data_IF_674525449006
#
_entry.id   IF_674525449006
#
_cell.length_a   1.000
_cell.length_b   1.000
_cell.length_c   1.000
_cell.angle_alpha   90.00
_cell.angle_beta   90.00
_cell.angle_gamma   90.00
#
_symmetry.space_group_name_H-M   'P 1'
#
loop_
_entity.id
_entity.type
_entity.pdbx_description
1 polymer ?
#
# COMPACT_ATOMS: atom_id res chain seq x y z
N UNK A 1 3.91 -25.81 2.55
CA UNK A 1 2.51 -26.81 3.35
C UNK A 1 1.59 -26.10 3.12
N UNK A 2 0.64 -26.79 3.19
CA UNK A 2 -0.78 -25.75 2.67
C UNK A 2 -1.58 -25.76 3.91
N UNK A 3 -2.56 -25.01 4.17
CA UNK A 3 -3.96 -25.38 5.39
C UNK A 3 -5.28 -25.25 4.30
N UNK A 4 -5.90 -25.88 4.49
CA UNK A 4 -7.59 -25.98 3.90
C UNK A 4 -8.29 -25.20 5.40
N UNK A 5 -9.20 -24.39 5.10
CA UNK A 5 -10.27 -24.65 6.26
C UNK A 5 -11.72 -24.67 5.01
N UNK A 6 -12.29 -25.64 5.72
CA UNK A 6 -13.87 -25.69 5.34
C UNK A 6 -14.61 -25.37 5.73
N UNK A 7 -15.82 -24.72 5.44
CA UNK A 7 -16.83 -24.48 6.19
C UNK A 7 -18.48 -25.12 5.50
N UNK A 8 -18.87 -26.16 6.39
CA UNK A 8 -19.89 -26.58 6.10
C UNK A 8 -20.73 -27.31 7.56
N UNK A 9 -21.60 -28.05 7.60
CA UNK A 9 -22.47 -28.24 8.55
C UNK A 9 -23.14 -30.01 7.89
N UNK A 10 -23.47 -31.25 9.09
CA UNK A 10 -24.51 -32.04 8.46
C UNK A 10 -25.54 -32.05 8.40
N UNK A 11 -26.27 -32.81 7.34
CA UNK A 11 -27.62 -32.53 7.16
C UNK A 11 -28.93 -32.65 8.60
N UNK A 12 -27.98 -33.53 9.53
CA UNK A 12 -28.92 -33.69 10.85
C UNK A 12 -28.36 -33.54 11.88
N UNK A 13 -28.58 -34.21 13.11
CA UNK A 13 -27.61 -34.07 14.14
C UNK A 13 -26.35 -34.93 14.75
N UNK A 14 -26.28 -35.61 13.84
CA UNK A 14 -25.39 -36.73 13.44
C UNK A 14 -23.77 -35.70 12.82
N UNK A 15 -22.65 -36.99 12.76
CA UNK A 15 -21.96 -36.20 12.46
C UNK A 15 -21.50 -36.94 11.45
N UNK A 16 -21.33 -35.59 10.37
CA UNK A 16 -20.95 -36.81 8.82
C UNK A 16 -19.62 -36.41 8.74
N UNK A 17 -18.88 -36.65 7.36
CA UNK A 17 -17.40 -36.62 7.08
C UNK A 17 -17.19 -36.51 5.79
N UNK A 18 -16.51 -35.53 5.38
CA UNK A 18 -15.67 -35.83 4.08
C UNK A 18 -14.50 -35.69 3.80
N UNK A 19 -14.03 -36.77 3.12
CA UNK A 19 -12.49 -36.66 2.57
C UNK A 19 -12.56 -35.62 1.34
N UNK A 20 -10.76 -34.90 1.48
CA UNK A 20 -10.70 -34.05 0.67
C UNK A 20 -9.36 -34.47 -0.21
N UNK A 21 -10.10 -34.71 -1.39
CA UNK A 21 -9.06 -35.21 -2.37
C UNK A 21 -8.09 -33.77 -3.70
N UNK A 22 -6.92 -33.63 -3.92
CA UNK A 22 -6.49 -32.70 -4.68
C UNK A 22 -5.95 -33.36 -5.95
N UNK A 23 -5.72 -33.01 -6.92
CA UNK A 23 -5.07 -34.05 -8.08
C UNK A 23 -5.22 -35.15 -7.83
N UNK A 24 -6.38 -36.26 -7.38
CA UNK A 24 -7.07 -37.37 -6.89
C UNK A 24 -5.98 -37.68 -5.61
N UNK A 25 -5.23 -37.17 -5.10
CA UNK A 25 -4.58 -37.62 -3.72
C UNK A 25 -5.64 -36.94 -2.40
N UNK A 26 -5.75 -37.83 -1.74
CA UNK A 26 -6.12 -37.50 -0.52
C UNK A 26 -5.56 -36.77 0.29
N UNK A 27 -5.55 -35.38 0.52
CA UNK A 27 -5.01 -34.55 1.33
C UNK A 27 -5.57 -34.68 2.86
N UNK A 28 -6.91 -34.52 3.22
CA UNK A 28 -7.11 -34.56 4.62
C UNK A 28 -8.61 -35.10 4.52
N UNK A 29 -9.12 -34.83 6.25
CA UNK A 29 -10.86 -34.94 6.16
C UNK A 29 -11.21 -34.02 6.98
N UNK A 30 -12.65 -33.55 6.59
CA UNK A 30 -13.07 -32.92 7.80
C UNK A 30 -14.39 -33.29 8.44
N UNK A 31 -15.02 -33.03 9.53
CA UNK A 31 -16.58 -33.50 10.25
C UNK A 31 -17.23 -32.76 10.57
N UNK A 32 -18.14 -32.50 10.48
CA UNK A 32 -19.36 -31.65 10.55
C UNK A 32 -20.57 -32.66 11.72
N UNK A 33 -20.71 -31.62 12.54
CA UNK A 33 -21.90 -32.39 13.84
C UNK A 33 -23.37 -31.33 13.80
N UNK A 34 -24.26 -31.81 13.86
CA UNK A 34 -25.40 -31.17 13.26
C UNK A 34 -25.85 -29.99 12.21
N UNK A 35 -26.85 -29.69 11.64
CA UNK A 35 -27.20 -28.58 10.88
C UNK A 35 -27.09 -27.25 11.02
N UNK A 36 -25.95 -26.69 12.13
CA UNK A 36 -25.25 -25.03 12.48
C UNK A 36 -24.03 -25.45 11.20
N UNK A 37 -23.71 -23.95 10.44
CA UNK A 37 -22.45 -24.50 9.74
C UNK A 37 -21.03 -24.28 10.70
N UNK A 38 -20.13 -24.81 10.72
CA UNK A 38 -18.66 -24.76 11.55
C UNK A 38 -18.09 -24.75 10.43
N UNK A 39 -16.94 -24.14 11.31
CA UNK A 39 -15.53 -24.22 10.29
C UNK A 39 -14.89 -25.43 11.05
N UNK A 40 -14.02 -26.19 10.09
CA UNK A 40 -12.92 -27.38 10.22
C UNK A 40 -11.32 -27.17 9.68
N UNK A 41 -10.60 -27.05 9.92
CA UNK A 41 -8.97 -26.94 9.11
C UNK A 41 -8.48 -28.07 9.35
N UNK A 42 -7.35 -28.58 8.57
CA UNK A 42 -6.52 -29.62 8.47
C UNK A 42 -5.28 -28.75 7.08
N UNK A 43 -4.13 -29.79 7.81
CA UNK A 43 -2.66 -29.04 7.47
C UNK A 43 -1.97 -30.16 6.83
N UNK A 44 -1.80 -30.60 5.57
CA UNK A 44 -1.18 -31.09 4.55
C UNK A 44 0.13 -30.69 3.78
N UNK A 45 0.79 -31.61 3.32
CA UNK A 45 1.75 -31.18 2.31
C UNK A 45 1.78 -31.72 0.97
N UNK A 46 2.04 -30.34 0.02
CA UNK A 46 1.31 -30.66 -1.23
C UNK A 46 3.03 -31.06 -2.23
N UNK A 47 3.32 -32.01 -2.30
CA UNK A 47 4.48 -32.52 -3.58
C UNK A 47 4.00 -32.72 -5.16
N UNK A 48 4.74 -32.39 -5.53
CA UNK A 48 4.58 -32.38 -6.90
C UNK A 48 3.64 -32.29 -7.73
N UNK A 49 2.47 -31.49 -6.97
CA UNK A 49 1.63 -30.93 -8.00
C UNK A 49 2.12 -29.69 -8.80
N UNK A 50 1.85 -29.84 -10.42
CA UNK A 50 1.62 -29.01 -11.50
C UNK A 50 0.70 -28.43 -11.94
N UNK A 51 0.20 -26.98 -12.07
CA UNK A 51 -1.03 -26.30 -12.94
C UNK A 51 -1.97 -26.68 -12.16
N UNK A 52 -3.43 -26.57 -12.96
CA UNK A 52 -4.42 -26.80 -12.43
C UNK A 52 -5.10 -27.84 -12.19
N UNK A 53 -5.65 -27.78 -10.79
CA UNK A 53 -5.77 -29.28 -10.14
C UNK A 53 -7.49 -29.07 -9.52
N UNK A 54 -7.97 -30.57 -9.98
CA UNK A 54 -9.45 -30.59 -9.18
C UNK A 54 -9.01 -30.91 -7.98
N UNK A 55 -10.09 -30.18 -6.86
CA UNK A 55 -10.30 -30.35 -5.57
C UNK A 55 -11.70 -30.95 -5.28
N UNK A 56 -11.70 -32.23 -4.77
CA UNK A 56 -12.88 -32.87 -4.87
C UNK A 56 -13.00 -33.37 -3.16
N UNK A 57 -14.23 -33.48 -2.70
CA UNK A 57 -14.98 -33.52 -1.72
C UNK A 57 -15.87 -34.72 -2.12
N UNK A 58 -15.25 -35.91 -0.85
CA UNK A 58 -16.01 -36.93 -1.24
C UNK A 58 -16.41 -37.48 0.35
N UNK A 59 -17.64 -37.84 0.76
CA UNK A 59 -18.71 -37.87 1.82
C UNK A 59 -18.22 -39.15 2.08
N UNK A 60 -17.63 -39.30 3.19
CA UNK A 60 -17.42 -40.70 3.58
C UNK A 60 -18.22 -41.48 4.87
N UNK A 61 -19.37 -40.87 5.24
CA UNK A 61 -20.23 -41.65 6.04
C UNK A 61 -21.51 -41.43 5.60
N UNK A 62 -21.41 -42.13 4.42
CA UNK A 62 -22.95 -42.33 3.19
C UNK A 62 -23.59 -43.63 4.52
N UNK A 63 -24.44 -43.32 4.93
CA UNK A 63 -25.48 -44.41 5.55
C UNK A 63 -26.99 -44.06 5.02
N UNK A 64 -27.17 -43.59 3.88
CA UNK A 64 -28.50 -42.86 3.36
C UNK A 64 -29.19 -42.22 4.34
N UNK A 65 -28.82 -41.53 5.36
CA UNK A 65 -29.37 -40.71 6.15
C UNK A 65 -28.78 -39.31 6.57
N UNK A 66 -27.29 -39.54 6.66
CA UNK A 66 -26.49 -37.88 6.77
C UNK A 66 -25.95 -37.99 5.48
N UNK A 67 -26.22 -36.50 5.21
CA UNK A 67 -25.67 -35.43 4.08
C UNK A 67 -24.66 -34.74 4.69
N UNK A 68 -23.34 -33.90 4.03
CA UNK A 68 -22.84 -33.18 4.34
C UNK A 68 -22.99 -31.81 3.07
N UNK A 69 -23.13 -30.86 3.69
CA UNK A 69 -23.08 -29.76 2.60
C UNK A 69 -21.75 -28.53 3.52
N UNK A 70 -20.67 -28.43 2.08
CA UNK A 70 -19.91 -27.98 1.89
C UNK A 70 -20.41 -26.49 1.50
N UNK A 71 -20.54 -25.37 2.47
CA UNK A 71 -20.34 -24.25 2.11
C UNK A 71 -19.16 -23.12 1.15
N UNK A 72 -18.59 -23.25 2.10
CA UNK A 72 -17.30 -22.77 1.37
C UNK A 72 -16.21 -23.66 2.08
N UNK A 73 -14.89 -23.63 0.89
CA UNK A 73 -13.39 -23.58 1.63
C UNK A 73 -12.05 -22.47 1.49
N UNK A 74 -11.27 -22.23 1.59
CA UNK A 74 -10.29 -21.90 1.82
C UNK A 74 -8.84 -22.46 1.59
N UNK A 75 -8.53 -22.34 0.92
CA UNK A 75 -6.62 -22.60 0.62
C UNK A 75 -5.58 -21.94 0.76
N UNK A 76 -5.18 -21.96 1.96
CA UNK A 76 -3.85 -21.13 2.23
C UNK A 76 -2.90 -22.09 2.11
N UNK A 77 -1.48 -21.67 1.21
CA UNK A 77 -0.24 -21.75 1.59
C UNK A 77 0.62 -21.45 2.41
N UNK A 78 0.32 -22.43 3.23
CA UNK A 78 1.20 -21.98 4.57
C UNK A 78 2.98 -22.57 4.51
N UNK A 79 3.32 -22.22 3.21
CA UNK A 79 4.75 -23.17 2.72
C UNK A 79 5.71 -23.38 4.13
N UNK A 80 6.67 -23.92 4.37
CA UNK A 80 8.15 -23.98 5.30
C UNK A 80 8.38 -22.50 4.97
N UNK A 81 7.93 -21.78 5.27
CA UNK A 81 8.44 -20.10 5.62
C UNK A 81 10.08 -20.95 6.25
N UNK A 82 10.39 -20.52 5.12
CA UNK A 82 12.52 -20.32 5.36
C UNK A 82 12.62 -19.20 6.39
N UNK A 83 12.73 -19.37 8.14
CA UNK A 83 13.09 -18.11 8.25
C UNK A 83 13.49 -17.31 7.45
N UNK A 84 12.68 -16.01 7.01
CA UNK A 84 13.29 -15.09 6.46
C UNK A 84 14.48 -14.65 7.06
N UNK A 85 15.29 -14.66 6.23
CA UNK A 85 17.35 -14.73 6.92
C UNK A 85 17.02 -14.03 7.80
N UNK A 86 17.18 -13.97 8.82
CA UNK A 86 17.26 -13.10 10.34
C UNK A 86 17.66 -11.78 9.12
N UNK A 87 16.58 -10.50 9.61
CA UNK A 87 16.18 -9.42 8.94
C UNK A 87 17.47 -9.22 8.92
N UNK A 88 18.13 -8.33 7.59
CA UNK A 88 19.68 -8.51 7.64
C UNK A 88 19.81 -7.19 8.81
N UNK A 89 21.01 -7.39 9.76
CA UNK A 89 21.13 -6.36 10.57
C UNK A 89 21.32 -4.86 10.14
N UNK A 90 19.79 -4.26 10.42
CA UNK A 90 20.13 -2.74 9.80
C UNK A 90 21.64 -2.55 8.89
N UNK A 91 21.93 -2.47 8.59
CA UNK A 91 23.41 -2.16 7.49
C UNK A 91 23.09 -0.40 8.30
N UNK A 92 24.27 -0.33 9.24
CA UNK A 92 24.19 1.10 9.80
C UNK A 92 24.74 2.07 8.98
N UNK A 93 24.50 1.28 7.37
CA UNK A 93 24.92 2.51 6.53
C UNK A 93 23.81 2.25 5.42
N UNK A 94 22.99 2.71 4.98
CA UNK A 94 21.80 2.13 4.11
C UNK A 94 22.22 2.35 2.40
N UNK A 95 21.53 1.40 2.02
CA UNK A 95 21.75 1.22 0.45
C UNK A 95 22.12 2.29 -0.32
N UNK A 96 21.39 3.69 0.00
CA UNK A 96 22.26 4.67 -0.88
C UNK A 96 23.66 5.07 -0.37
N UNK A 97 24.35 4.57 0.97
CA UNK A 97 25.90 4.93 1.32
C UNK A 97 26.66 3.71 1.08
N UNK A 98 25.89 2.62 0.66
CA UNK A 98 26.60 1.52 0.10
C UNK A 98 26.97 1.31 -1.35
N UNK A 99 25.97 1.96 -2.08
CA UNK A 99 25.79 1.82 -3.69
C UNK A 99 25.22 0.42 -4.25
N UNK A 100 24.42 -0.31 -3.19
CA UNK A 100 24.05 -1.77 -3.53
C UNK A 100 22.85 -1.99 -3.37
N UNK A 101 22.45 -1.35 -4.69
CA UNK A 101 20.91 -1.46 -4.93
C UNK A 101 21.02 -2.68 -6.33
N UNK A 102 20.02 -3.21 -5.85
CA UNK A 102 19.25 -4.50 -6.40
C UNK A 102 19.07 -4.05 -7.84
N UNK A 103 19.36 -4.23 -9.44
CA UNK A 103 18.69 -3.60 -10.39
C UNK A 103 18.11 -4.57 -11.20
N UNK A 104 16.79 -4.56 -11.22
CA UNK A 104 16.10 -6.12 -11.92
C UNK A 104 16.10 -5.44 -13.27
N UNK A 105 16.38 -4.35 -13.58
CA UNK A 105 16.78 -3.92 -15.40
C UNK A 105 17.97 -4.85 -15.86
N UNK A 106 18.89 -4.67 -14.66
CA UNK A 106 20.48 -5.25 -15.05
C UNK A 106 20.11 -6.83 -15.00
N UNK A 107 19.21 -7.38 -14.16
CA UNK A 107 19.25 -8.56 -14.14
C UNK A 107 18.32 -9.36 -15.44
N UNK A 108 17.45 -8.53 -15.86
CA UNK A 108 17.07 -8.61 -17.20
C UNK A 108 17.58 -8.86 -18.41
N UNK A 109 19.13 -8.48 -18.64
CA UNK A 109 20.13 -8.12 -19.35
C UNK A 109 20.13 -6.94 -20.19
N UNK A 110 19.38 -5.63 -19.81
CA UNK A 110 19.60 -4.28 -19.85
C UNK A 110 21.10 -3.52 -19.47
N UNK A 111 21.93 -3.19 -20.37
CA UNK A 111 22.94 -2.40 -19.94
C UNK A 111 22.72 -1.10 -19.36
N UNK A 112 23.56 -0.87 -18.20
CA UNK A 112 23.88 0.40 -17.64
C UNK A 112 23.05 1.77 -18.38
N UNK A 113 23.63 1.69 -19.27
CA UNK A 113 23.33 2.90 -20.75
C UNK A 113 22.20 2.92 -21.18
N UNK A 114 21.23 1.93 -21.42
CA UNK A 114 20.20 1.89 -21.63
C UNK A 114 19.22 2.32 -20.63
N UNK A 115 19.49 1.28 -19.00
CA UNK A 115 18.63 2.04 -18.50
C UNK A 115 18.40 3.58 -18.31
N UNK A 116 19.81 3.93 -17.80
CA UNK A 116 19.67 5.60 -17.58
C UNK A 116 19.22 6.49 -19.00
N UNK A 117 19.75 5.71 -20.36
CA UNK A 117 18.70 6.80 -20.97
C UNK A 117 16.98 6.53 -20.74
N UNK A 118 16.93 5.75 -20.92
CA UNK A 118 15.20 4.99 -20.67
C UNK A 118 14.88 5.87 -18.98
N UNK A 119 15.25 6.18 -18.41
CA UNK A 119 15.10 6.99 -16.83
C UNK A 119 14.78 8.06 -17.38
N UNK A 120 16.25 9.08 -17.81
CA UNK A 120 16.13 9.95 -18.30
C UNK A 120 15.12 10.43 -19.53
N UNK A 121 15.12 9.25 -20.34
CA UNK A 121 13.99 10.22 -21.32
C UNK A 121 12.18 9.98 -21.01
N UNK A 122 12.60 9.52 -19.77
CA UNK A 122 10.92 9.45 -19.07
C UNK A 122 10.86 11.00 -18.03
N UNK A 123 11.67 11.13 -17.74
CA UNK A 123 12.28 12.57 -16.88
C UNK A 123 12.27 13.27 -17.34
N UNK A 124 12.86 13.46 -18.37
CA UNK A 124 12.34 14.41 -19.51
C UNK A 124 10.90 14.86 -20.36
N UNK A 125 10.47 13.61 -20.55
CA UNK A 125 9.08 13.91 -20.97
C UNK A 125 8.17 14.21 -19.91
N UNK A 126 7.92 13.70 -18.81
CA UNK A 126 7.07 13.93 -17.94
C UNK A 126 7.47 15.55 -16.89
N UNK A 127 8.49 15.69 -16.73
CA UNK A 127 8.74 16.61 -16.36
C UNK A 127 8.64 18.10 -17.86
N UNK A 128 9.35 17.93 -18.71
CA UNK A 128 9.39 18.82 -19.46
C UNK A 128 9.10 18.92 -20.82
N UNK A 129 8.67 18.00 -21.36
CA UNK A 129 7.65 17.22 -22.41
C UNK A 129 6.89 18.56 -23.25
N UNK A 130 6.36 18.39 -23.84
CA UNK A 130 5.14 19.10 -24.48
C UNK A 130 4.03 18.67 -23.58
N UNK A 131 3.20 19.86 -23.53
CA UNK A 131 1.90 19.87 -22.78
C UNK A 131 0.84 18.36 -22.95
N UNK A 132 0.60 17.46 -24.24
CA UNK A 132 0.17 16.09 -24.29
C UNK A 132 1.32 15.26 -23.19
N UNK A 133 2.80 15.52 -23.02
CA UNK A 133 3.40 14.51 -22.63
C UNK A 133 3.53 14.65 -20.82
N UNK A 134 3.72 15.96 -20.56
CA UNK A 134 4.15 16.45 -19.33
C UNK A 134 3.55 16.40 -18.20
N UNK A 135 3.37 16.30 -17.28
CA UNK A 135 2.46 16.28 -16.06
C UNK A 135 2.99 17.03 -14.84
N UNK A 136 4.07 17.50 -15.33
CA UNK A 136 4.80 18.84 -14.52
C UNK A 136 4.42 20.08 -14.47
N UNK A 137 3.61 20.77 -13.95
CA UNK A 137 3.52 22.38 -14.14
C UNK A 137 4.03 23.35 -13.53
N UNK A 138 5.03 24.05 -13.72
CA UNK A 138 5.63 25.21 -13.10
C UNK A 138 4.46 26.27 -13.29
N UNK A 139 4.27 27.23 -11.22
CA UNK A 139 3.39 28.01 -10.85
C UNK A 139 4.54 29.02 -10.52
N UNK A 140 4.65 30.61 -11.44
CA UNK A 140 5.15 31.88 -11.11
C UNK A 140 6.24 31.56 -10.96
N UNK A 141 7.59 31.88 -10.24
CA UNK A 141 8.93 31.88 -9.68
C UNK A 141 9.23 30.69 -9.15
N UNK A 142 8.57 29.91 -8.17
CA UNK A 142 9.00 28.86 -7.20
C UNK A 142 7.95 28.39 -6.87
N UNK A 143 6.82 27.79 -7.53
CA UNK A 143 5.96 26.29 -7.22
C UNK A 143 5.92 25.64 -8.37
N UNK A 144 5.02 24.52 -8.29
CA UNK A 144 4.99 23.49 -9.66
C UNK A 144 4.28 22.76 -8.61
N UNK A 145 2.71 22.20 -9.96
CA UNK A 145 2.01 21.30 -9.35
C UNK A 145 2.09 19.67 -10.30
N UNK A 146 1.80 18.88 -10.13
CA UNK A 146 1.41 17.32 -10.77
C UNK A 146 0.35 17.61 -11.31
N UNK A 147 0.15 17.25 -12.30
CA UNK A 147 -1.61 17.08 -13.44
C UNK A 147 -1.99 15.95 -13.71
N UNK A 148 -3.22 15.89 -13.02
CA UNK A 148 -3.67 14.45 -13.26
C UNK A 148 -4.85 15.20 -15.00
N UNK A 149 -4.31 14.01 -15.51
CA UNK A 149 -4.95 14.48 -16.34
C UNK A 149 -6.33 14.36 -17.02
N UNK A 150 -6.56 12.82 -16.22
CA UNK A 150 -7.74 12.24 -16.85
C UNK A 150 -9.03 13.01 -16.02
N UNK A 151 -8.80 13.63 -14.82
CA UNK A 151 -9.87 14.38 -14.23
C UNK A 151 -9.64 16.37 -14.37
N UNK A 152 -7.94 16.61 -14.50
CA UNK A 152 -8.48 18.02 -15.01
C UNK A 152 -8.08 18.54 -13.52
N UNK A 153 -7.47 17.82 -12.49
CA UNK A 153 -7.16 18.72 -11.30
C UNK A 153 -5.52 18.13 -10.77
N UNK A 154 -5.19 18.19 -9.60
CA UNK A 154 -3.96 18.18 -8.78
C UNK A 154 -4.73 17.40 -7.50
N UNK A 155 -4.03 15.96 -7.49
CA UNK A 155 -4.19 15.40 -6.22
C UNK A 155 -2.92 15.17 -5.22
N UNK A 156 -3.39 15.05 -3.77
CA UNK A 156 -2.23 14.96 -3.20
C UNK A 156 -1.28 13.67 -3.44
N UNK A 157 -1.76 13.05 -4.00
CA UNK A 157 -1.11 11.21 -4.22
C UNK A 157 -0.13 11.66 -5.66
N UNK A 158 -0.46 12.24 -6.51
CA UNK A 158 0.17 12.70 -7.44
C UNK A 158 1.65 13.89 -7.46
N UNK A 159 1.08 15.00 -6.14
CA UNK A 159 1.73 15.61 -5.96
C UNK A 159 2.97 15.29 -4.80
N UNK A 160 2.80 13.98 -4.20
CA UNK A 160 3.59 13.05 -3.34
C UNK A 160 4.23 12.04 -3.74
N UNK A 161 3.78 11.64 -5.15
CA UNK A 161 4.47 10.83 -6.20
C UNK A 161 5.82 11.52 -6.45
N UNK A 162 5.13 12.49 -7.32
CA UNK A 162 6.23 13.86 -8.01
C UNK A 162 7.55 14.08 -7.30
N UNK A 163 7.16 14.33 -5.84
CA UNK A 163 8.13 14.49 -4.83
C UNK A 163 8.93 13.47 -4.74
N UNK A 164 8.34 12.55 -4.45
CA UNK A 164 9.19 10.86 -4.55
C UNK A 164 9.81 11.29 -5.66
N UNK A 165 9.75 11.50 -7.33
CA UNK A 165 10.38 10.93 -8.17
C UNK A 165 11.25 11.80 -8.28
N UNK A 166 11.15 12.96 -7.53
CA UNK A 166 12.59 14.34 -7.77
C UNK A 166 13.64 13.84 -6.91
N UNK A 167 13.30 14.04 -5.54
CA UNK A 167 14.28 13.01 -4.66
C UNK A 167 15.10 11.70 -5.32
N UNK A 168 14.42 10.95 -5.38
CA UNK A 168 15.36 10.05 -6.31
C UNK A 168 15.98 10.16 -7.67
N UNK A 169 15.44 11.15 -8.32
CA UNK A 169 16.37 11.84 -9.36
C UNK A 169 17.63 12.89 -8.97
N UNK A 170 17.76 13.27 -7.88
CA UNK A 170 18.36 14.20 -7.14
C UNK A 170 17.86 15.41 -7.88
N UNK A 171 16.84 15.96 -7.97
CA UNK A 171 15.86 17.16 -8.62
C UNK A 171 15.38 17.85 -7.14
N UNK A 172 16.16 18.51 -6.51
CA UNK A 172 15.57 19.48 -5.68
C UNK A 172 15.05 21.04 -5.74
N UNK A 173 15.48 21.30 -6.78
CA UNK A 173 14.69 22.68 -7.10
C UNK A 173 13.08 22.29 -7.64
N UNK A 174 12.82 21.24 -8.32
CA UNK A 174 11.65 20.83 -8.44
C UNK A 174 11.14 20.29 -7.75
N UNK A 175 11.41 19.55 -6.27
CA UNK A 175 11.28 19.02 -5.29
C UNK A 175 10.47 20.22 -4.29
N UNK A 176 11.24 21.36 -4.39
CA UNK A 176 11.08 22.35 -3.04
C UNK A 176 10.14 23.23 -4.23
N UNK A 177 9.72 23.09 -5.64
CA UNK A 177 8.56 23.86 -6.02
C UNK A 177 7.23 23.12 -5.77
N UNK A 178 7.43 22.10 -6.18
CA UNK A 178 6.34 20.81 -5.65
C UNK A 178 5.79 21.74 -4.12
N UNK A 179 6.47 20.85 -3.06
CA UNK A 179 6.15 21.22 -1.63
C UNK A 179 5.75 22.48 -1.61
N UNK A 180 6.31 23.14 -1.72
CA UNK A 180 5.85 24.84 -1.83
C UNK A 180 4.42 25.03 -2.14
N UNK A 181 3.95 24.38 -3.02
CA UNK A 181 2.85 24.71 -4.08
C UNK A 181 1.73 23.94 -3.01
N UNK A 182 1.94 22.46 -2.82
CA UNK A 182 1.63 21.54 -1.48
C UNK A 182 1.15 22.05 -0.17
N UNK A 183 2.06 22.86 -0.26
CA UNK A 183 1.88 23.70 1.16
C UNK A 183 1.48 24.82 1.72
N UNK A 184 1.47 25.33 0.52
CA UNK A 184 0.62 27.01 0.34
C UNK A 184 -1.05 26.64 0.06
N UNK A 185 -1.36 25.93 -1.19
CA UNK A 185 -2.77 25.87 -1.41
C UNK A 185 -3.64 24.70 -0.36
N UNK A 186 -2.67 22.93 -0.68
CA UNK A 186 -3.41 22.04 -0.23
C UNK A 186 -3.46 22.32 1.44
N UNK A 187 -2.57 22.41 2.30
CA UNK A 187 -2.53 22.20 4.05
C UNK A 187 -3.56 22.94 4.51
N UNK A 188 -4.10 22.17 5.73
CA UNK A 188 -5.22 23.09 5.88
C UNK A 188 -4.74 23.75 7.18
N UNK A 189 -4.90 24.95 7.55
CA UNK A 189 -4.57 25.93 8.45
C UNK A 189 -5.28 25.83 9.60
N UNK A 190 -6.48 25.71 9.84
CA UNK A 190 -7.58 25.91 10.37
C UNK A 190 -8.53 24.61 10.35
N UNK A 191 -9.38 24.27 11.11
CA UNK A 191 -10.29 23.41 11.44
C UNK A 191 -9.88 22.11 11.41
N UNK A 192 -11.14 21.18 11.71
CA UNK A 192 -10.73 19.72 12.03
C UNK A 192 -10.00 19.01 10.88
N UNK A 193 -9.34 19.18 9.91
CA UNK A 193 -8.56 18.62 9.13
C UNK A 193 -6.64 19.69 9.35
N UNK A 194 -7.14 20.50 10.23
CA UNK A 194 -6.09 21.38 10.48
C UNK A 194 -4.54 20.56 10.67
N UNK A 195 -4.02 20.60 9.36
CA UNK A 195 -2.38 20.02 9.28
C UNK A 195 -2.29 18.73 8.34
N UNK A 196 -3.30 18.31 8.10
CA UNK A 196 -3.33 17.81 6.65
C UNK A 196 -4.16 18.54 5.55
N UNK A 197 -3.61 17.42 4.60
CA UNK A 197 -3.86 18.25 3.29
C UNK A 197 -5.07 17.80 2.20
N UNK A 198 -5.78 18.75 2.04
CA UNK A 198 -7.01 18.64 0.83
C UNK A 198 -6.41 17.36 -0.15
N UNK A 199 -6.67 16.58 -0.62
CA UNK A 199 -6.76 15.56 -1.35
C UNK A 199 -6.74 15.77 -3.21
N UNK A 200 -7.85 16.84 -3.23
CA UNK A 200 -8.08 17.07 -4.81
C UNK A 200 -8.16 18.50 -4.56
N UNK A 201 -7.50 19.45 -5.80
CA UNK A 201 -7.48 21.23 -5.89
C UNK A 201 -7.55 21.49 -7.45
N UNK A 202 -8.49 22.26 -7.52
CA UNK A 202 -8.11 22.81 -9.04
C UNK A 202 -7.06 23.50 -9.47
N UNK A 203 -6.39 23.10 -10.68
CA UNK A 203 -5.09 23.66 -10.89
C UNK A 203 -4.74 25.22 -10.83
N UNK A 204 -6.05 26.02 -10.22
CA UNK A 204 -5.73 27.12 -9.79
C UNK A 204 -5.18 27.64 -8.45
N UNK A 205 -4.82 26.59 -7.72
CA UNK A 205 -5.33 25.98 -6.00
C UNK A 205 -5.75 26.54 -5.39
N UNK A 206 -7.50 26.67 -6.03
CA UNK A 206 -8.67 26.61 -5.41
C UNK A 206 -8.98 24.94 -4.86
N UNK A 207 -9.42 25.00 -3.39
CA UNK A 207 -10.04 23.06 -3.19
C UNK A 207 -10.59 23.07 -3.46
N UNK A 208 -11.07 21.61 -4.32
CA UNK A 208 -11.66 21.12 -5.13
C UNK A 208 -12.31 20.07 -3.83
N UNK A 209 -12.20 19.14 -3.52
CA UNK A 209 -12.27 18.68 -2.44
C UNK A 209 -11.29 18.59 -0.83
N UNK A 210 -11.63 18.98 -0.10
CA UNK A 210 -11.53 18.97 1.41
C UNK A 210 -10.67 18.25 2.30
N UNK A 211 -11.20 16.58 1.84
CA UNK A 211 -10.92 16.02 2.82
C UNK A 211 -9.56 15.33 2.54
N UNK A 212 -9.06 14.92 3.58
CA UNK A 212 -7.71 14.25 3.34
C UNK A 212 -7.59 12.76 2.82
N UNK A 213 -6.88 12.36 2.21
CA UNK A 213 -6.15 11.10 1.55
C UNK A 213 -5.09 10.67 2.20
N UNK A 214 -4.72 9.36 2.92
CA UNK A 214 -3.69 9.06 3.69
C UNK A 214 -2.64 8.68 2.68
N UNK A 215 -2.74 7.65 1.55
CA UNK A 215 -1.61 8.20 0.59
C UNK A 215 -0.91 9.32 0.35
N UNK A 216 -1.22 10.01 0.23
CA UNK A 216 -0.78 11.51 0.29
C UNK A 216 -0.02 12.14 1.01
N UNK A 217 -0.78 12.01 2.70
CA UNK A 217 0.07 12.11 3.47
C UNK A 217 1.67 11.28 3.67
N UNK A 218 1.49 10.09 3.87
CA UNK A 218 2.31 8.94 4.65
C UNK A 218 3.39 9.54 2.94
N UNK A 219 3.25 9.61 1.92
CA UNK A 219 4.25 10.33 0.90
C UNK A 219 4.58 11.25 0.70
N UNK A 220 4.50 12.23 1.33
CA UNK A 220 4.54 13.30 1.52
C UNK A 220 6.07 13.31 2.78
N UNK A 221 5.19 12.75 3.61
CA UNK A 221 6.30 12.50 4.74
C UNK A 221 7.37 11.69 4.59
N UNK A 222 7.44 10.66 4.25
CA UNK A 222 8.47 9.73 3.34
C UNK A 222 9.51 10.19 2.53
N UNK A 223 8.85 11.61 1.26
CA UNK A 223 9.81 11.86 0.44
C UNK A 223 10.39 13.26 1.23
N UNK A 224 9.72 14.00 2.18
CA UNK A 224 10.28 15.24 2.85
C UNK A 224 11.74 14.21 3.76
N UNK A 225 11.54 13.35 4.60
CA UNK A 225 12.89 12.27 5.13
C UNK A 225 13.80 11.66 4.03
N UNK A 226 13.56 11.23 3.37
CA UNK A 226 14.54 11.15 2.01
C UNK A 226 15.08 12.34 1.69
N UNK A 227 14.28 13.44 1.56
CA UNK A 227 15.02 15.18 0.88
C UNK A 227 15.94 15.37 2.46
N UNK A 228 15.49 15.18 3.30
CA UNK A 228 16.59 15.35 4.37
C UNK A 228 17.24 14.60 4.61
N UNK A 229 17.57 13.32 3.99
CA UNK A 229 18.70 12.23 4.12
C UNK A 229 19.86 12.72 3.19
N UNK A 230 19.01 13.19 1.83
CA UNK A 230 20.03 13.31 0.47
C UNK A 230 20.28 14.95 0.42
N UNK A 231 19.86 15.68 1.22
CA UNK A 231 20.13 17.63 0.73
C UNK A 231 20.08 17.72 2.03
N UNK A 232 19.88 17.38 3.24
CA UNK A 232 20.21 18.03 4.47
C UNK A 232 18.60 18.98 4.86
N UNK A 233 18.91 19.90 5.60
CA UNK A 233 17.72 20.46 5.81
C UNK A 233 17.64 22.18 5.88
N UNK A 234 16.41 23.15 5.10
CA UNK A 234 17.01 24.19 4.84
C UNK A 234 16.33 24.84 6.12
N UNK A 235 15.80 26.51 5.87
CA UNK A 235 15.20 26.97 6.61
C UNK A 235 13.47 26.76 6.10
N UNK A 236 12.54 27.64 7.00
CA UNK A 236 11.06 27.53 6.92
C UNK A 236 10.84 26.20 6.44
N UNK A 237 9.84 26.06 5.32
CA UNK A 237 9.27 24.97 5.30
C UNK A 237 10.26 23.88 4.15
N UNK A 238 11.41 24.72 4.14
CA UNK A 238 12.75 23.27 3.38
C UNK A 238 13.48 22.62 4.65
N UNK A 239 12.97 22.78 5.86
CA UNK A 239 13.60 21.88 7.05
C UNK A 239 12.38 20.81 6.96
N UNK A 240 13.25 19.98 6.12
CA UNK A 240 12.51 18.63 5.60
C UNK A 240 12.07 17.42 6.12
N UNK A 241 12.94 17.54 7.66
CA UNK A 241 12.73 16.78 8.60
C UNK A 241 11.58 17.50 9.82
N UNK A 242 11.44 18.38 9.74
CA UNK A 242 10.89 19.19 10.45
C UNK A 242 9.47 18.97 9.74
N UNK A 243 9.34 19.49 8.66
CA UNK A 243 8.04 19.01 7.82
C UNK A 243 7.66 17.79 7.65
N UNK A 244 8.48 16.65 7.75
CA UNK A 244 7.89 15.73 7.41
C UNK A 244 7.15 14.88 9.50
N UNK A 245 8.03 15.29 10.63
CA UNK A 245 7.95 15.40 11.90
C UNK A 245 6.32 15.56 11.75
N UNK A 246 5.99 17.15 11.67
CA UNK A 246 4.55 17.58 12.00
C UNK A 246 3.66 16.91 10.98
N UNK A 247 3.85 16.60 10.03
CA UNK A 247 2.81 15.55 9.38
C UNK A 247 2.40 14.28 10.17
N UNK A 248 3.12 13.72 10.35
CA UNK A 248 3.77 12.28 11.18
C UNK A 248 2.81 12.62 12.29
N UNK A 249 3.14 13.70 13.26
CA UNK A 249 2.91 13.69 14.20
C UNK A 249 1.04 14.23 14.27
N UNK A 250 0.65 14.79 13.18
CA UNK A 250 -0.73 14.98 12.63
C UNK A 250 -1.65 13.91 12.63
N UNK A 251 -1.02 13.42 11.66
CA UNK A 251 -1.64 11.93 11.28
C UNK A 251 -1.39 10.99 12.51
N UNK A 252 -0.85 11.01 14.10
CA UNK A 252 -0.66 10.15 14.75
C UNK A 252 -1.31 10.77 16.28
N UNK A 253 -1.55 12.22 16.12
CA UNK A 253 -2.25 12.84 17.77
C UNK A 253 -3.21 13.87 17.37
N UNK A 254 -4.06 13.96 16.31
CA UNK A 254 -4.64 15.09 15.86
C UNK A 254 -5.44 15.05 16.60
N UNK A 255 -6.26 14.04 16.98
CA UNK A 255 -7.33 13.86 18.00
C UNK A 255 -6.85 13.97 19.18
N UNK A 256 -6.04 13.97 19.47
CA UNK A 256 -5.74 13.63 20.90
C UNK A 256 -5.75 15.01 21.79
N UNK A 257 -6.04 16.26 21.38
CA UNK A 257 -6.66 17.38 21.96
C UNK A 257 -8.05 17.52 21.84
N UNK A 258 -8.99 16.40 20.98
CA UNK A 258 -10.38 16.24 21.22
C UNK A 258 -10.89 17.44 20.04
N UNK A 259 -10.15 17.17 19.15
CA UNK A 259 -10.14 18.27 17.37
C UNK A 259 -10.11 17.17 16.20
N UNK A 260 -10.52 16.62 15.70
CA UNK A 260 -10.15 16.25 14.28
C UNK A 260 -10.35 14.62 14.44
N UNK A 261 -9.66 13.99 13.34
CA UNK A 261 -9.29 12.27 13.67
C UNK A 261 -7.93 12.06 13.21
N UNK A 262 -7.49 11.12 13.93
CA UNK A 262 -6.06 10.38 13.62
C UNK A 262 -6.11 9.57 12.57
N UNK A 263 -5.12 9.28 11.25
CA UNK A 263 -4.84 8.89 10.40
C UNK A 263 -4.43 7.53 10.45
N UNK A 264 -3.87 7.69 11.91
CA UNK A 264 -3.97 6.14 12.17
C UNK A 264 -4.30 5.70 13.38
N UNK A 265 -5.13 4.64 12.91
CA UNK A 265 -5.94 3.78 14.28
C UNK A 265 -5.11 3.19 15.41
N UNK A 266 -4.81 3.64 16.70
CA UNK A 266 -4.12 3.22 17.23
C UNK A 266 -4.51 1.47 18.02
N UNK A 267 -5.80 1.36 17.82
CA UNK A 267 -6.32 0.23 18.07
C UNK A 267 -5.46 -1.10 17.35
N UNK A 268 -5.75 -0.92 16.04
CA UNK A 268 -5.48 -1.86 14.54
C UNK A 268 -3.92 -1.73 14.39
N UNK A 269 -3.52 -0.58 14.12
CA UNK A 269 -2.35 0.07 13.73
C UNK A 269 -2.10 0.29 12.57
N UNK A 270 -3.05 0.57 12.07
CA UNK A 270 -3.00 0.48 10.80
C UNK A 270 -3.67 2.18 9.72
N UNK A 271 -2.99 2.82 8.68
CA UNK A 271 -3.82 4.21 8.25
C UNK A 271 -5.19 3.81 8.19
N UNK A 272 -6.30 5.02 8.72
CA UNK A 272 -7.61 5.22 7.69
C UNK A 272 -7.59 5.32 6.55
N UNK A 273 -7.90 5.07 5.58
CA UNK A 273 -8.41 5.46 4.16
C UNK A 273 -8.48 7.29 4.03
N UNK A 274 -9.56 7.44 4.87
CA UNK A 274 -10.13 9.28 5.41
C UNK A 274 -10.76 9.26 6.91
N UNK A 275 -9.66 10.29 7.60
CA UNK A 275 -10.00 10.77 8.67
C UNK A 275 -11.10 11.31 8.80
N UNK A 276 -12.11 11.23 8.43
CA UNK A 276 -13.53 12.03 8.70
C UNK A 276 -14.39 11.43 9.76
N UNK A 277 -14.94 12.14 10.88
CA UNK A 277 -15.29 11.60 11.70
C UNK A 277 -15.96 10.85 12.55
N UNK A 278 -16.21 10.08 13.21
CA UNK A 278 -15.96 8.79 13.65
C UNK A 278 -16.06 7.58 13.54
N UNK A 279 -15.81 7.58 11.82
CA UNK A 279 -15.69 6.39 11.14
C UNK A 279 -14.59 5.98 10.44
N UNK A 280 -13.71 5.62 11.31
CA UNK A 280 -12.51 5.17 10.54
C UNK A 280 -12.76 4.05 9.45
N UNK A 281 -13.04 4.55 8.22
CA UNK A 281 -13.54 3.53 7.20
C UNK A 281 -11.54 3.12 6.29
N UNK A 282 -12.00 1.84 6.68
CA UNK A 282 -10.53 1.06 6.18
C UNK A 282 -10.67 0.51 4.46
#
# INVERSE_FOLDING_TARGET
KCRMVVKGASSNSTTASVSVYIGGKKVGKVSFTGTTLSEQSFEFKMTDVTGKQEIKFLLETDNGSNDTFVNSYELYYIGDVKPLPDAPTPASVGAVSTGKYRNLFKELGYSDAEIDKKVESAWQKFFYGTDEERIYYPVGEDMAYIYTADTDDVRSEGMSYGMMICVQMDKQEEFDRLWKWAKTHMQHKSGEFKGYFAWQMNTNGTIKDNTPAADGEEYFATSLLFASARWGNGEGIYNYNKEAQEILTTMLHQADDGQGVNMFDKTHKMPVFCPIGNAATY
#
